data_IF_310484609578
#
_entry.id   IF_310484609578
#
_cell.length_a   1.000
_cell.length_b   1.000
_cell.length_c   1.000
_cell.angle_alpha   90.00
_cell.angle_beta   90.00
_cell.angle_gamma   90.00
#
_symmetry.space_group_name_H-M   'P 1'
#
loop_
_entity.id
_entity.type
_entity.pdbx_description
1 polymer ?
#
# COMPACT_ATOMS: atom_id res chain seq x y z
N UNK A 1 17.34 -11.25 -17.88
CA UNK A 1 18.80 -10.95 -16.90
C UNK A 1 18.32 -9.89 -15.86
N UNK A 2 16.70 -9.69 -15.13
CA UNK A 2 16.29 -8.53 -14.43
C UNK A 2 15.27 -8.64 -13.27
N UNK A 3 15.10 -9.72 -13.35
CA UNK A 3 14.24 -10.28 -11.83
C UNK A 3 14.36 -9.97 -10.81
N UNK A 4 15.43 -10.28 -10.32
CA UNK A 4 15.75 -10.22 -9.02
C UNK A 4 15.31 -8.18 -8.40
N UNK A 5 16.14 -7.25 -9.42
CA UNK A 5 15.66 -6.09 -8.52
C UNK A 5 14.51 -5.51 -9.03
N UNK A 6 13.57 -5.76 -10.14
CA UNK A 6 12.04 -5.53 -10.04
C UNK A 6 11.16 -5.90 -9.15
N UNK A 7 11.40 -7.55 -8.55
CA UNK A 7 10.94 -7.70 -7.40
C UNK A 7 11.18 -6.77 -6.31
N UNK A 8 12.29 -6.37 -6.14
CA UNK A 8 12.57 -4.93 -5.02
C UNK A 8 11.39 -4.23 -5.23
N UNK A 9 11.53 -3.32 -6.05
CA UNK A 9 11.38 -2.20 -6.84
C UNK A 9 9.50 -2.37 -6.84
N UNK A 10 8.72 -3.17 -7.02
CA UNK A 10 7.38 -3.99 -7.34
C UNK A 10 7.08 -3.59 -5.36
N UNK A 11 7.40 -4.76 -4.80
CA UNK A 11 7.46 -4.64 -3.69
C UNK A 11 7.24 -3.29 -2.76
N UNK A 12 8.57 -2.19 -3.10
CA UNK A 12 8.55 -1.19 -2.49
C UNK A 12 7.43 -0.32 -3.14
N UNK A 13 7.51 -0.29 -4.41
CA UNK A 13 5.91 0.58 -5.24
C UNK A 13 4.30 0.10 -4.22
N UNK A 14 4.42 -1.41 -4.08
CA UNK A 14 3.47 -2.19 -3.63
C UNK A 14 3.12 -1.33 -2.45
N UNK A 15 4.30 -1.43 -1.47
CA UNK A 15 4.26 -0.66 -0.15
C UNK A 15 3.87 1.07 -0.14
N UNK A 16 3.97 1.54 -1.12
CA UNK A 16 3.92 2.99 -0.74
C UNK A 16 1.92 3.24 -1.29
N UNK A 17 1.40 1.95 -1.97
CA UNK A 17 -0.18 2.32 -2.09
C UNK A 17 -0.99 1.00 -1.42
N UNK A 18 -0.23 0.20 -0.71
CA UNK A 18 -1.36 -0.83 0.66
C UNK A 18 -0.82 0.00 1.84
N UNK A 19 0.28 0.75 2.11
CA UNK A 19 0.85 0.58 3.99
C UNK A 19 1.78 -0.46 3.99
N UNK A 20 1.50 -1.65 3.76
CA UNK A 20 1.92 -3.39 4.37
C UNK A 20 3.40 -2.78 4.81
N UNK A 21 3.30 -3.75 5.36
CA UNK A 21 4.61 -3.69 6.26
C UNK A 21 5.13 -4.94 5.30
N UNK A 22 6.35 -5.15 5.58
CA UNK A 22 7.65 -6.09 4.83
C UNK A 22 7.01 -7.58 5.66
N UNK A 23 7.00 -7.99 6.51
CA UNK A 23 6.08 -9.23 7.30
C UNK A 23 5.21 -9.70 6.96
N UNK A 24 4.26 -8.37 6.49
CA UNK A 24 2.45 -8.56 5.98
C UNK A 24 2.26 -8.95 4.63
N UNK A 25 3.50 -8.74 3.64
CA UNK A 25 3.68 -8.97 2.43
C UNK A 25 4.29 -10.18 2.28
N UNK A 26 5.11 -10.69 3.13
CA UNK A 26 5.70 -12.21 2.59
C UNK A 26 5.14 -12.86 2.82
N UNK A 27 3.79 -12.47 3.82
CA UNK A 27 3.05 -13.37 3.96
C UNK A 27 1.49 -13.16 3.35
N UNK A 28 1.64 -12.68 2.32
CA UNK A 28 0.15 -12.32 1.75
C UNK A 28 -0.16 -13.38 0.50
N UNK A 29 -0.77 -13.70 0.67
CA UNK A 29 -1.36 -14.86 -0.33
C UNK A 29 -3.12 -14.27 -1.60
N UNK A 30 -2.88 -14.44 -2.63
CA UNK A 30 -4.30 -14.62 -3.26
C UNK A 30 -5.27 -14.62 -2.28
N UNK A 31 -5.59 -15.82 -1.75
CA UNK A 31 -6.81 -15.65 -1.20
C UNK A 31 -7.47 -14.28 0.05
N UNK A 32 -6.21 -13.50 0.55
CA UNK A 32 -6.39 -12.77 0.92
C UNK A 32 -6.89 -11.23 0.31
N UNK A 33 -7.06 -11.28 -1.35
CA UNK A 33 -8.10 -10.34 -2.10
C UNK A 33 -9.00 -10.59 -2.01
N UNK A 34 -9.92 -9.50 -2.05
CA UNK A 34 -11.27 -10.34 -1.96
C UNK A 34 -12.09 -9.10 -2.60
N UNK A 35 -13.43 -9.27 -3.44
CA UNK A 35 -14.14 -8.25 -4.48
C UNK A 35 -15.78 -7.65 -3.74
N UNK A 36 -15.90 -6.57 -3.41
CA UNK A 36 -16.74 -6.21 -2.63
C UNK A 36 -18.21 -6.14 -3.87
N UNK A 37 -19.17 -5.94 -3.63
CA UNK A 37 -20.05 -6.08 -4.18
C UNK A 37 -20.50 -4.81 -5.20
N UNK A 38 -19.71 -3.94 -4.74
CA UNK A 38 -19.27 -2.99 -5.94
C UNK A 38 -18.15 -3.08 -7.10
N UNK A 39 -17.53 -4.77 -6.84
CA UNK A 39 -16.49 -4.40 -7.97
C UNK A 39 -15.18 -4.29 -7.59
N UNK A 40 -15.24 -3.32 -6.25
CA UNK A 40 -13.86 -3.02 -5.45
C UNK A 40 -13.43 -4.10 -4.94
N UNK A 41 -11.73 -4.22 -5.19
CA UNK A 41 -10.82 -4.59 -4.57
C UNK A 41 -10.35 -4.36 -3.79
N UNK A 42 -9.74 -5.29 -2.68
CA UNK A 42 -9.21 -4.61 -1.27
C UNK A 42 -8.42 -6.11 -0.63
N UNK A 43 -7.66 -5.84 0.19
CA UNK A 43 -6.98 -6.52 0.89
C UNK A 43 -7.56 -6.74 2.53
N UNK A 44 -7.42 -8.06 2.85
CA UNK A 44 -8.29 -8.54 4.39
C UNK A 44 -7.50 -9.61 4.77
N UNK A 45 -6.53 -9.10 5.91
CA UNK A 45 -5.50 -10.09 6.82
C UNK A 45 -5.24 -9.59 7.91
N UNK A 46 -5.24 -9.92 8.74
CA UNK A 46 -4.28 -9.88 10.21
C UNK A 46 -2.96 -9.80 10.05
N UNK A 47 -2.86 -8.62 10.88
CA UNK A 47 -0.68 -8.10 10.96
C UNK A 47 -0.05 -9.27 11.60
N UNK A 48 0.65 -9.22 10.93
CA UNK A 48 2.06 -10.72 11.79
C UNK A 48 2.57 -10.25 13.07
N UNK A 49 2.91 -8.80 13.02
CA UNK A 49 2.71 -8.19 14.49
C UNK A 49 1.85 -8.52 15.68
N UNK A 50 0.88 -7.92 15.48
CA UNK A 50 -0.20 -7.16 16.26
C UNK A 50 -1.20 -8.00 16.35
N UNK A 51 -1.68 -9.04 15.26
CA UNK A 51 -3.01 -9.76 15.18
C UNK A 51 -4.03 -9.06 15.03
N UNK A 52 -3.85 -7.25 14.79
CA UNK A 52 -5.00 -6.36 13.93
C UNK A 52 -4.94 -6.77 12.99
N UNK A 53 -6.73 -6.76 12.30
CA UNK A 53 -6.87 -6.88 11.37
C UNK A 53 -6.90 -5.63 10.66
N UNK A 54 -6.64 -5.92 9.33
CA UNK A 54 -6.56 -4.51 8.18
C UNK A 54 -7.36 -5.11 7.08
N UNK A 55 -7.88 -3.59 6.37
CA UNK A 55 -8.85 -3.75 5.27
C UNK A 55 -7.65 -2.69 4.77
N UNK A 56 -7.31 -2.87 2.93
CA UNK A 56 -6.94 -1.79 2.53
C UNK A 56 -7.52 -2.07 1.15
N UNK A 57 -8.05 -1.23 0.64
CA UNK A 57 -8.69 -0.86 -0.83
C UNK A 57 -7.47 -0.68 -1.68
N UNK A 58 -7.68 -1.80 -3.19
CA UNK A 58 -6.94 -1.62 -3.82
C UNK A 58 -6.58 -0.63 -4.91
N UNK A 59 -5.81 0.58 -4.63
CA UNK A 59 -5.04 1.13 -5.49
C UNK A 59 -5.11 0.73 -7.04
N UNK A 60 -4.83 0.77 -8.39
CA UNK A 60 -4.85 0.52 -9.76
C UNK A 60 -3.27 0.10 -9.69
N UNK A 61 -2.38 0.56 -8.97
CA UNK A 61 -0.93 0.52 -9.56
C UNK A 61 -0.94 -1.13 -8.49
N UNK A 62 -1.16 -0.97 -7.39
CA UNK A 62 -1.26 -2.64 -6.53
C UNK A 62 -1.85 -3.75 -7.06
N UNK A 63 -3.21 -3.37 -7.68
CA UNK A 63 -3.73 -4.79 -8.68
C UNK A 63 -3.20 -4.75 -9.59
N UNK A 64 -2.08 -4.04 -10.41
CA UNK A 64 -1.51 -4.64 -11.26
C UNK A 64 -0.51 -5.00 -11.15
N UNK A 65 0.53 -5.27 -9.70
CA UNK A 65 1.55 -5.52 -9.36
C UNK A 65 0.96 -7.22 -8.93
N UNK A 66 -0.04 -6.91 -8.56
CA UNK A 66 -0.60 -8.32 -7.90
C UNK A 66 -1.00 -9.47 -9.53
N UNK A 67 -1.54 -8.70 -10.34
CA UNK A 67 -1.92 -9.44 -11.38
C UNK A 67 -0.49 -9.63 -12.36
N UNK A 68 0.47 -8.98 -12.31
CA UNK A 68 1.30 -9.32 -12.85
C UNK A 68 2.23 -10.65 -11.91
N UNK A 69 2.11 -10.35 -10.49
CA UNK A 69 2.81 -11.79 -9.70
C UNK A 69 1.94 -12.82 -10.55
N UNK A 70 0.34 -12.42 -10.41
CA UNK A 70 -0.53 -13.86 -10.83
C UNK A 70 0.01 -15.02 -12.26
N UNK A 71 0.39 -13.72 -13.56
CA UNK A 71 0.72 -13.63 -14.51
C UNK A 71 2.10 -14.85 -14.80
N UNK A 72 2.97 -14.28 -14.04
CA UNK A 72 4.07 -14.71 -13.77
C UNK A 72 4.37 -16.39 -13.48
N UNK A 73 3.42 -16.49 -12.20
CA UNK A 73 3.19 -17.88 -11.74
C UNK A 73 2.38 -18.87 -12.40
N UNK A 74 1.42 -18.62 -13.44
CA UNK A 74 0.68 -19.64 -13.86
C UNK A 74 2.08 -20.08 -14.93
N UNK A 75 2.60 -18.89 -15.70
CA UNK A 75 3.77 -19.30 -16.72
C UNK A 75 4.94 -20.63 -15.98
N UNK A 76 5.09 -20.34 -14.80
CA UNK A 76 5.90 -20.69 -13.66
C UNK A 76 5.29 -22.70 -13.65
N UNK A 77 3.98 -22.62 -13.73
CA UNK A 77 3.31 -23.88 -12.98
C UNK A 77 2.93 -24.42 -14.53
N UNK A 78 2.77 -23.69 -15.77
CA UNK A 78 2.87 -24.38 -17.33
C UNK A 78 4.53 -25.01 -17.48
N UNK A 79 5.34 -24.37 -17.15
CA UNK A 79 7.00 -25.16 -17.43
C UNK A 79 7.12 -26.04 -16.27
N UNK A 80 6.60 -26.37 -15.17
CA UNK A 80 7.10 -26.88 -13.96
C UNK A 80 5.74 -28.59 -14.14
N UNK A 81 5.95 -29.88 -14.53
CA UNK A 81 5.25 -30.32 -14.41
C UNK A 81 5.08 -31.30 -13.01
N UNK A 82 5.40 -30.52 -11.61
CA UNK A 82 5.35 -30.51 -10.53
C UNK A 82 4.12 -30.39 -9.71
N UNK A 83 3.48 -31.40 -9.42
CA UNK A 83 2.14 -31.56 -8.71
C UNK A 83 2.86 -31.33 -7.24
N UNK A 84 2.85 -29.71 -6.94
CA UNK A 84 3.15 -29.37 -5.38
C UNK A 84 2.05 -28.73 -4.87
N UNK A 85 1.58 -28.65 -3.79
CA UNK A 85 0.23 -27.45 -3.04
C UNK A 85 1.25 -26.81 -3.05
N UNK A 86 1.62 -25.81 -4.23
CA UNK A 86 2.50 -24.14 -4.04
C UNK A 86 1.91 -23.44 -2.86
N UNK A 87 2.82 -23.03 -2.04
CA UNK A 87 2.26 -21.81 -1.22
C UNK A 87 1.81 -20.38 -2.37
N UNK A 88 0.18 -20.24 -1.60
CA UNK A 88 -0.57 -19.01 -2.57
C UNK A 88 0.10 -17.68 -2.19
N UNK A 89 1.40 -17.64 -1.73
CA UNK A 89 1.72 -16.03 -1.62
C UNK A 89 1.95 -15.81 -3.00
N UNK A 90 1.42 -14.28 -3.08
CA UNK A 90 1.73 -13.21 -4.19
C UNK A 90 3.08 -12.68 -4.29
N UNK A 91 3.89 -12.35 -3.28
CA UNK A 91 5.45 -12.09 -3.38
C UNK A 91 6.06 -13.78 -3.11
N UNK A 92 7.03 -14.02 -4.13
CA UNK A 92 7.86 -15.39 -3.37
C UNK A 92 9.66 -14.70 -3.26
N UNK A 93 9.33 -14.29 -2.12
CA UNK A 93 10.69 -14.27 -1.70
C UNK A 93 11.90 -14.73 -1.68
N UNK A 94 12.48 -15.06 -2.93
CA UNK A 94 13.27 -16.00 -2.48
C UNK A 94 14.99 -16.05 -1.88
N UNK A 95 14.51 -14.54 -1.09
CA UNK A 95 16.11 -14.06 -0.89
C UNK A 95 15.74 -13.05 0.39
N UNK A 96 16.60 -13.09 1.23
CA UNK A 96 16.85 -12.63 2.92
C UNK A 96 16.36 -10.84 2.71
N UNK A 97 15.66 -10.41 3.83
CA UNK A 97 15.30 -8.95 4.05
C UNK A 97 16.37 -8.34 3.46
N UNK A 98 17.99 -8.27 3.93
CA UNK A 98 18.82 -7.46 3.67
C UNK A 98 19.24 -7.83 2.48
N UNK A 99 19.52 -8.98 1.65
CA UNK A 99 19.48 -8.84 -0.17
C UNK A 99 18.28 -7.71 -0.79
N UNK A 100 17.32 -7.75 -0.22
CA UNK A 100 16.13 -7.12 -1.13
C UNK A 100 16.01 -5.83 -0.26
N UNK A 101 16.98 -4.82 0.67
CA UNK A 101 17.25 -3.53 1.21
C UNK A 101 18.30 -3.29 0.73
N UNK A 102 19.24 -4.24 0.05
CA UNK A 102 20.33 -3.66 -0.90
C UNK A 102 20.06 -3.62 -2.10
N UNK A 103 19.15 -4.32 -2.73
CA UNK A 103 18.53 -4.08 -4.25
C UNK A 103 17.88 -2.79 -3.96
N UNK A 104 17.29 -2.85 -3.12
CA UNK A 104 16.13 -1.20 -3.10
C UNK A 104 17.15 -0.28 -2.64
N UNK A 105 18.44 -0.02 -2.62
CA UNK A 105 19.43 0.72 -2.35
C UNK A 105 19.79 1.28 -3.41
N UNK A 106 20.05 -0.09 -4.46
CA UNK A 106 20.73 0.08 -5.98
C UNK A 106 19.22 0.76 -6.63
N UNK A 107 18.42 0.71 -6.98
CA UNK A 107 17.35 1.16 -7.37
C UNK A 107 16.86 2.51 -7.17
N UNK A 108 17.05 2.81 -6.05
CA UNK A 108 17.24 4.33 -5.19
C UNK A 108 18.23 4.90 -5.95
N UNK A 109 19.52 5.01 -6.10
CA UNK A 109 20.78 5.33 -6.50
C UNK A 109 20.49 5.17 -8.11
N UNK A 110 20.21 4.15 -9.03
CA UNK A 110 19.71 4.38 -9.92
C UNK A 110 18.49 5.77 -10.54
N UNK A 111 17.36 5.69 -9.91
CA UNK A 111 16.50 6.89 -9.54
C UNK A 111 16.63 8.31 -9.17
N UNK A 112 18.00 8.44 -8.99
CA UNK A 112 18.93 10.06 -8.18
C UNK A 112 18.25 9.72 -7.05
N UNK A 113 17.63 8.78 -6.58
CA UNK A 113 17.10 9.16 -5.10
C UNK A 113 18.31 9.56 -4.00
N UNK A 114 18.45 10.38 -3.08
CA UNK A 114 19.19 10.38 -2.50
C UNK A 114 19.26 9.61 -0.90
N UNK A 115 17.97 9.72 -0.77
CA UNK A 115 17.56 9.08 0.75
C UNK A 115 17.69 7.89 0.01
N UNK A 116 18.22 6.57 1.54
CA UNK A 116 18.56 5.55 1.86
C UNK A 116 16.91 4.96 1.53
N UNK A 117 16.56 3.75 0.36
CA UNK A 117 15.48 3.50 0.26
C UNK A 117 14.99 2.10 1.30
N UNK A 118 13.52 2.32 2.12
CA UNK A 118 13.75 1.55 2.90
C UNK A 118 12.17 0.68 2.48
N UNK A 119 11.74 -0.26 2.94
CA UNK A 119 9.95 -0.75 3.42
C UNK A 119 8.84 0.36 3.95
N UNK A 120 9.97 0.77 5.03
CA UNK A 120 9.61 1.00 6.32
C UNK A 120 8.99 2.99 5.54
N UNK A 121 10.16 3.18 5.16
CA UNK A 121 9.62 4.22 4.21
C UNK A 121 8.44 4.16 3.14
N UNK A 122 8.68 3.38 1.98
CA UNK A 122 7.46 3.38 1.40
C UNK A 122 5.97 3.16 2.52
N UNK A 123 5.90 2.27 3.68
CA UNK A 123 4.77 2.56 4.36
C UNK A 123 4.69 3.65 5.15
N UNK A 124 5.33 5.05 5.23
CA UNK A 124 5.41 6.20 5.71
C UNK A 124 4.85 7.00 4.22
N UNK A 125 4.98 6.85 3.45
CA UNK A 125 5.16 7.35 1.98
C UNK A 125 3.30 7.37 1.86
N UNK A 126 3.28 5.56 2.11
CA UNK A 126 1.83 5.56 1.90
C UNK A 126 0.41 6.14 2.97
N UNK A 127 1.16 6.23 4.57
CA UNK A 127 0.52 7.37 5.11
C UNK A 127 0.56 8.63 5.38
N UNK A 128 1.50 9.28 4.54
CA UNK A 128 1.59 10.59 4.26
C UNK A 128 0.78 11.01 3.07
N UNK A 129 1.23 10.42 1.77
CA UNK A 129 -0.04 10.47 0.66
C UNK A 129 -1.07 10.50 1.40
N UNK A 130 -1.63 9.19 1.90
CA UNK A 130 -3.16 9.43 2.46
C UNK A 130 -3.63 10.59 3.19
N UNK A 131 -3.02 10.91 4.10
CA UNK A 131 -3.58 12.29 5.00
C UNK A 131 -3.67 13.47 3.98
N UNK A 132 -2.38 13.63 2.87
CA UNK A 132 -2.66 14.55 2.11
C UNK A 132 -3.72 14.62 1.38
N UNK A 133 -3.89 13.46 0.90
CA UNK A 133 -5.58 13.11 -0.28
C UNK A 133 -6.65 13.33 1.16
N UNK A 134 -6.26 13.77 2.02
CA UNK A 134 -7.28 14.10 3.01
C UNK A 134 -8.48 12.87 3.72
N UNK A 135 -7.55 11.92 3.66
CA UNK A 135 -8.28 10.37 4.03
C UNK A 135 -7.94 10.76 5.61
N UNK A 136 -8.98 10.37 6.45
CA UNK A 136 -9.00 10.42 7.86
C UNK A 136 -8.01 9.39 8.34
N UNK A 137 -7.36 9.93 9.37
CA UNK A 137 -5.86 9.28 10.35
C UNK A 137 -6.74 7.86 10.77
N UNK A 138 -7.63 8.31 11.43
CA UNK A 138 -8.72 6.47 11.74
C UNK A 138 -8.31 5.33 10.62
N UNK A 139 -8.86 6.37 9.63
CA UNK A 139 -9.13 5.13 8.04
C UNK A 139 -7.67 4.50 7.62
N UNK A 140 -6.83 5.55 8.03
CA UNK A 140 -5.23 5.07 7.92
C UNK A 140 -4.90 4.29 8.54
N UNK A 141 -4.83 4.45 10.32
CA UNK A 141 -4.70 3.04 11.05
C UNK A 141 -5.39 2.00 10.87
N UNK A 142 -6.63 2.08 10.69
CA UNK A 142 -7.41 0.94 9.89
C UNK A 142 -6.81 -0.13 9.10
N UNK A 143 -6.13 1.07 7.85
CA UNK A 143 -5.67 0.38 6.65
C UNK A 143 -4.01 -0.21 7.17
N UNK A 144 -3.56 0.49 7.89
CA UNK A 144 -1.94 0.31 8.33
C UNK A 144 -2.32 -1.07 9.25
N UNK A 145 -3.05 -1.48 9.84
CA UNK A 145 -3.38 -2.28 11.03
C UNK A 145 -2.30 -2.09 12.42
N UNK A 146 -2.73 -0.69 12.83
CA UNK A 146 -2.27 -0.05 14.01
C UNK A 146 -3.05 -0.53 15.07
N UNK A 147 -2.71 -0.70 15.85
CA UNK A 147 -3.22 -1.00 17.17
C UNK A 147 -3.48 0.35 18.42
N UNK A 148 -2.56 1.66 18.13
CA UNK A 148 -2.96 2.35 18.06
C UNK A 148 -3.21 4.00 17.47
N UNK A 149 -4.16 4.57 17.15
CA UNK A 149 -3.61 5.83 16.40
C UNK A 149 -2.88 6.76 16.39
N UNK A 150 -2.29 6.34 17.69
CA UNK A 150 -0.70 7.02 18.07
C UNK A 150 0.24 6.85 17.31
N UNK A 151 0.31 5.93 16.91
CA UNK A 151 1.29 5.38 15.64
C UNK A 151 0.85 5.68 14.42
N UNK A 152 0.07 6.43 14.16
CA UNK A 152 -0.65 6.87 12.88
C UNK A 152 -0.37 8.36 12.75
N UNK A 153 0.05 9.17 14.25
CA UNK A 153 -0.23 10.60 14.69
C UNK A 153 1.38 11.03 13.82
N UNK A 154 2.32 10.50 13.97
CA UNK A 154 3.89 10.85 13.30
C UNK A 154 3.39 11.21 11.73
N UNK A 155 2.07 11.20 11.02
CA UNK A 155 1.99 11.62 9.84
C UNK A 155 1.43 12.71 10.24
N UNK A 156 1.07 13.19 11.30
CA UNK A 156 0.00 14.54 11.18
C UNK A 156 0.67 15.63 11.65
N UNK A 157 1.39 15.84 10.64
CA UNK A 157 2.12 17.06 11.22
C UNK A 157 1.17 18.11 10.14
N UNK A 158 0.20 18.46 10.90
CA UNK A 158 -0.74 19.47 10.15
C UNK A 158 -0.26 21.32 10.38
N UNK A 159 0.87 20.83 9.02
CA UNK A 159 1.36 22.33 8.56
C UNK A 159 0.00 23.43 8.23
N UNK A 160 0.16 24.76 8.57
CA UNK A 160 -0.57 26.32 8.62
C UNK A 160 -1.79 26.14 7.41
N UNK A 161 -0.81 25.63 5.99
CA UNK A 161 -1.64 25.64 4.52
C UNK A 161 -2.89 24.76 4.67
N UNK A 162 -2.18 23.32 5.47
CA UNK A 162 -3.10 22.75 5.76
C UNK A 162 -4.61 22.38 6.27
N UNK A 163 -4.32 23.80 7.25
CA UNK A 163 -5.30 23.97 8.07
C UNK A 163 -6.36 24.88 6.91
N UNK A 164 -5.32 26.09 6.50
CA UNK A 164 -6.17 26.90 5.69
C UNK A 164 -6.62 25.94 4.58
N UNK A 165 -6.42 25.77 3.80
CA UNK A 165 -6.75 23.88 2.62
C UNK A 165 -8.20 23.49 3.05
N UNK A 166 -8.02 23.35 4.00
CA UNK A 166 -9.41 22.64 4.68
C UNK A 166 -10.14 23.49 5.70
N UNK A 167 -9.75 24.59 5.79
CA UNK A 167 -10.85 25.70 6.05
C UNK A 167 -11.52 26.74 4.77
N UNK A 168 -11.03 26.26 3.97
CA UNK A 168 -11.59 27.03 2.37
C UNK A 168 -12.21 25.74 1.90
N UNK A 169 -12.05 24.83 1.96
CA UNK A 169 -12.79 23.42 1.74
C UNK A 169 -14.31 23.48 2.36
N UNK A 170 -14.12 23.63 3.44
CA UNK A 170 -15.37 24.09 4.35
C UNK A 170 -16.23 25.25 3.76
N UNK A 171 -15.48 26.37 4.07
CA UNK A 171 -16.20 27.47 2.99
C UNK A 171 -16.69 27.59 1.64
N UNK A 172 -16.25 26.74 1.07
CA UNK A 172 -16.95 26.25 -0.08
C UNK A 172 -17.82 25.29 -0.01
N UNK A 173 -17.74 24.66 0.57
CA UNK A 173 -19.24 23.20 1.08
C UNK A 173 -20.16 23.77 1.15
N UNK A 174 -20.16 25.14 2.70
CA UNK A 174 -21.20 26.28 2.49
C UNK A 174 -21.84 26.84 1.72
N UNK A 175 -21.21 27.73 0.31
CA UNK A 175 -21.71 28.20 -0.47
C UNK A 175 -22.26 27.97 -1.69
N UNK A 176 -21.65 26.20 -2.19
CA UNK A 176 -22.41 25.16 -2.75
C UNK A 176 -23.92 25.18 -2.07
N UNK A 177 -24.04 25.12 -1.29
CA UNK A 177 -25.32 24.91 -0.44
C UNK A 177 -26.54 25.87 -0.03
N UNK A 178 -25.84 27.05 -0.03
CA UNK A 178 -26.70 28.21 0.23
C UNK A 178 -27.50 28.70 -1.59
N UNK A 179 -26.12 28.37 -2.65
CA UNK A 179 -26.16 28.53 -3.95
C UNK A 179 -27.89 27.45 -4.33
N UNK A 180 -28.11 26.32 -3.44
CA UNK A 180 -28.88 25.30 -3.92
C UNK A 180 -30.00 25.79 -3.35
N UNK A 181 -30.35 26.43 -2.60
CA UNK A 181 -31.43 26.72 -1.43
C UNK A 181 -32.44 28.05 -2.08
N UNK A 182 -31.70 28.84 -2.65
CA UNK A 182 -31.85 30.66 -3.61
C UNK A 182 -32.78 29.81 -4.50
N UNK A 183 -32.32 28.49 -5.01
CA UNK A 183 -33.02 28.19 -6.89
C UNK A 183 -33.80 27.24 -6.44
N UNK A 184 -35.20 27.07 -5.23
CA UNK A 184 -35.82 26.13 -5.26
C UNK A 184 -37.24 27.04 -4.66
#
# INVERSE_FOLDING_TARGET
HSFPTRRSSDLFVFACFTGLAIADMEHLQFGHVQTAADGQKYIRKERQKTKVEFVVPLHPIAETIINQCKKERLSMKEMQTVKGKGNDFIFHCACSRSVMSAKLSIVGKACGIRERLSYHMARHTFGTLSLSAGIPIESIAKMMGHASISSTQIYAQVTDNKISEDMDRLIRKHQTKETKEETV
#
